data_IF_965795461997
#
_entry.id   IF_965795461997
#
_cell.length_a   1.000
_cell.length_b   1.000
_cell.length_c   1.000
_cell.angle_alpha   90.00
_cell.angle_beta   90.00
_cell.angle_gamma   90.00
#
_symmetry.space_group_name_H-M   'P 1'
#
loop_
_entity.id
_entity.type
_entity.pdbx_description
1 polymer ?
#
# COMPACT_ATOMS: atom_id res chain seq x y z
N UNK A 1 12.73 -19.07 3.15
CA UNK A 1 12.18 -17.89 3.82
C UNK A 1 13.14 -17.25 4.35
N UNK A 2 13.28 -16.34 4.05
CA UNK A 2 14.89 -15.91 4.78
C UNK A 2 14.68 -14.58 5.88
N UNK A 3 15.23 -14.97 6.89
CA UNK A 3 14.82 -14.26 8.26
C UNK A 3 14.63 -12.78 8.52
N UNK A 4 14.76 -11.96 7.32
CA UNK A 4 14.49 -10.56 7.12
C UNK A 4 13.21 -10.04 6.79
N UNK A 5 12.36 -11.43 6.29
CA UNK A 5 11.05 -11.17 5.92
C UNK A 5 10.23 -11.14 6.71
N UNK A 6 10.35 -12.61 8.01
CA UNK A 6 9.62 -12.07 9.34
C UNK A 6 9.84 -11.57 10.39
N UNK A 7 10.70 -10.63 10.24
CA UNK A 7 10.79 -9.80 11.16
C UNK A 7 10.13 -8.63 10.64
N UNK A 8 10.32 -8.14 9.27
CA UNK A 8 8.96 -7.12 8.87
C UNK A 8 7.92 -7.12 9.06
N UNK A 9 7.45 -7.95 9.14
CA UNK A 9 6.14 -9.26 8.99
C UNK A 9 5.27 -8.83 10.75
N UNK A 10 6.75 -8.81 11.57
CA UNK A 10 6.25 -8.65 13.10
C UNK A 10 6.47 -7.17 13.37
N UNK A 11 7.21 -6.39 13.04
CA UNK A 11 7.22 -5.02 12.73
C UNK A 11 5.70 -4.52 12.21
N UNK A 12 5.22 -4.60 11.19
CA UNK A 12 3.78 -4.57 10.46
C UNK A 12 2.56 -4.28 11.19
N UNK A 13 3.44 -5.96 11.71
CA UNK A 13 1.56 -6.43 13.07
C UNK A 13 1.88 -5.74 14.08
N UNK A 14 3.20 -4.82 14.54
CA UNK A 14 2.73 -4.25 15.73
C UNK A 14 2.77 -2.93 15.54
N UNK A 15 2.54 -2.34 13.85
CA UNK A 15 2.28 -1.12 13.97
C UNK A 15 0.35 -0.83 13.34
N UNK A 16 -0.13 -2.15 12.73
CA UNK A 16 -1.54 -2.10 12.42
C UNK A 16 -2.35 -2.21 13.59
N UNK A 17 -3.44 -1.59 13.84
CA UNK A 17 -3.50 -1.56 14.96
C UNK A 17 -5.17 -2.42 15.19
N UNK A 18 -5.47 -2.60 13.58
CA UNK A 18 -6.91 -3.48 13.13
C UNK A 18 -6.40 -5.01 13.08
N UNK A 19 -6.50 -5.95 13.70
CA UNK A 19 -6.29 -6.90 13.20
C UNK A 19 -7.02 -7.51 11.63
N UNK A 20 -7.72 -7.31 11.11
CA UNK A 20 -8.42 -7.71 10.55
C UNK A 20 -7.50 -7.28 8.76
N UNK A 21 -7.31 -6.11 9.28
CA UNK A 21 -6.35 -5.11 8.18
C UNK A 21 -5.49 -6.23 8.00
N UNK A 22 -4.62 -6.34 9.34
CA UNK A 22 -3.35 -7.49 9.12
C UNK A 22 -3.73 -8.49 8.61
N UNK A 23 -4.63 -9.23 8.45
CA UNK A 23 -5.22 -10.66 8.20
C UNK A 23 -5.22 -10.44 6.70
N UNK A 24 -5.83 -9.36 6.20
CA UNK A 24 -6.05 -8.84 4.87
C UNK A 24 -4.77 -8.35 3.67
N UNK A 25 -3.92 -7.48 4.76
CA UNK A 25 -2.42 -7.79 4.48
C UNK A 25 -1.76 -8.95 3.80
N UNK A 26 -1.73 -10.26 4.62
CA UNK A 26 -1.38 -11.20 4.82
C UNK A 26 -1.37 -11.94 3.85
N UNK A 27 -2.81 -11.90 2.92
CA UNK A 27 -3.41 -12.52 1.96
C UNK A 27 -3.49 -11.68 0.85
N UNK A 28 -3.19 -10.43 0.96
CA UNK A 28 -2.32 -9.76 -0.08
C UNK A 28 -1.10 -9.80 -0.89
N UNK A 29 -0.18 -10.15 0.31
CA UNK A 29 1.47 -10.03 0.20
C UNK A 29 1.47 -11.89 -0.20
N UNK A 30 0.43 -13.04 -0.28
CA UNK A 30 0.32 -14.09 -0.66
C UNK A 30 0.67 -13.91 -2.35
N UNK A 31 -0.43 -13.36 -2.98
CA UNK A 31 -0.22 -13.17 -4.28
C UNK A 31 0.56 -11.94 -4.79
N UNK A 32 1.17 -10.94 -3.97
CA UNK A 32 1.90 -9.91 -4.30
C UNK A 32 2.83 -10.62 -5.42
N UNK A 33 3.66 -9.48 -6.31
CA UNK A 33 4.51 -10.04 -7.16
C UNK A 33 5.63 -9.16 -6.78
N UNK A 34 7.14 -8.97 -6.67
CA UNK A 34 8.05 -8.26 -6.42
C UNK A 34 7.98 -7.59 -4.81
N UNK A 35 7.83 -8.39 -3.68
CA UNK A 35 7.50 -7.72 -2.46
C UNK A 35 8.81 -7.21 -1.98
N UNK A 36 8.87 -5.85 -1.57
CA UNK A 36 10.20 -5.21 -1.66
C UNK A 36 9.90 -3.98 0.02
N UNK A 37 9.90 -4.98 1.02
CA UNK A 37 9.48 -4.04 2.61
C UNK A 37 10.80 -2.86 2.91
N UNK A 38 11.77 -3.05 2.26
CA UNK A 38 13.07 -2.21 2.67
C UNK A 38 12.51 -0.76 1.45
N UNK A 39 11.83 -0.46 0.54
CA UNK A 39 11.68 0.39 0.22
C UNK A 39 10.35 0.62 0.68
N UNK A 40 9.36 0.01 0.97
CA UNK A 40 7.94 0.24 1.81
C UNK A 40 8.09 1.37 3.03
N UNK A 41 9.32 0.87 3.84
CA UNK A 41 9.37 1.68 5.05
C UNK A 41 10.49 2.44 4.47
N UNK A 42 11.22 2.95 3.69
CA UNK A 42 11.72 4.26 3.25
C UNK A 42 10.82 4.91 2.48
N UNK A 43 10.07 4.58 2.04
CA UNK A 43 8.93 5.09 1.75
C UNK A 43 7.84 6.10 2.74
N UNK A 44 7.76 5.37 3.55
CA UNK A 44 6.63 5.33 4.88
C UNK A 44 7.36 6.50 5.57
N UNK A 45 8.79 6.25 5.97
CA UNK A 45 10.00 7.51 6.44
C UNK A 45 10.12 8.96 6.02
N UNK A 46 9.52 8.72 4.65
CA UNK A 46 9.54 9.96 4.04
C UNK A 46 8.34 10.81 4.05
N UNK A 47 7.26 10.24 4.53
CA UNK A 47 5.79 10.65 4.80
C UNK A 47 5.37 11.16 6.10
N UNK A 48 4.30 11.89 6.25
CA UNK A 48 3.63 11.74 7.44
C UNK A 48 2.47 11.07 7.85
N UNK A 49 2.22 10.11 6.96
CA UNK A 49 1.74 8.96 7.65
C UNK A 49 2.36 7.46 8.57
N UNK A 50 1.81 7.17 9.91
CA UNK A 50 2.41 5.74 10.15
C UNK A 50 2.63 4.24 9.19
N UNK A 51 3.32 3.82 9.21
CA UNK A 51 3.29 2.12 8.77
C UNK A 51 1.69 1.84 8.71
N UNK A 52 0.61 1.59 9.33
CA UNK A 52 -0.17 1.22 9.54
C UNK A 52 -1.16 1.74 8.82
N UNK A 53 -1.08 3.32 8.53
CA UNK A 53 -2.08 3.91 7.60
C UNK A 53 -1.71 3.46 5.89
N UNK A 54 -0.34 2.83 5.91
CA UNK A 54 0.11 2.63 4.33
C UNK A 54 -0.58 1.39 4.04
N UNK A 55 -0.38 0.20 5.33
CA UNK A 55 -0.95 -0.62 5.15
C UNK A 55 -2.36 -0.92 4.85
N UNK A 56 -3.47 0.24 5.71
CA UNK A 56 -4.89 -0.17 5.48
C UNK A 56 -4.78 0.71 4.06
N UNK A 57 -4.09 1.34 3.62
CA UNK A 57 -3.91 2.23 1.99
C UNK A 57 -3.79 0.39 1.35
N UNK A 58 -3.01 0.10 1.10
CA UNK A 58 -2.45 -1.22 0.39
C UNK A 58 -3.26 -2.09 0.34
N UNK A 59 -4.47 -2.65 1.64
CA UNK A 59 -5.14 -3.23 1.64
C UNK A 59 -6.81 -2.74 0.99
N UNK A 60 -6.77 -1.44 1.13
CA UNK A 60 -8.18 -0.75 0.48
C UNK A 60 -7.56 -0.71 -1.11
N UNK A 61 -6.65 -0.50 -1.27
CA UNK A 61 -6.46 -0.54 -2.93
C UNK A 61 -6.41 -2.23 -3.37
N UNK A 62 -5.45 -2.96 -2.84
CA UNK A 62 -6.01 -4.34 -3.25
C UNK A 62 -7.35 -5.19 -3.82
N UNK A 63 -8.67 -4.50 -2.56
CA UNK A 63 -9.31 -4.54 -2.35
C UNK A 63 -10.34 -3.99 -3.84
N UNK A 64 -9.84 -2.76 -4.11
CA UNK A 64 -10.44 -1.98 -5.31
C UNK A 64 -9.71 -2.71 -6.69
N UNK A 65 -8.81 -3.56 -6.48
CA UNK A 65 -8.35 -4.11 -7.97
C UNK A 65 -9.57 -5.53 -7.87
N UNK A 66 -9.82 -5.98 -6.50
CA UNK A 66 -10.57 -6.91 -6.67
C UNK A 66 -11.86 -6.81 -7.31
N UNK A 67 -12.40 -5.95 -6.70
CA UNK A 67 -13.73 -5.16 -6.95
C UNK A 67 -13.77 -4.91 -8.68
N UNK A 68 -12.74 -4.44 -9.11
CA UNK A 68 -12.64 -4.19 -10.82
C UNK A 68 -12.50 -5.57 -11.39
N UNK A 69 -12.08 -6.90 -10.62
CA UNK A 69 -11.99 -7.86 -11.51
C UNK A 69 -10.56 -7.92 -12.31
N UNK A 70 -9.46 -6.90 -11.38
CA UNK A 70 -7.89 -7.65 -11.69
C UNK A 70 -7.40 -8.47 -10.64
N UNK A 71 -6.66 -9.77 -10.83
CA UNK A 71 -5.88 -10.68 -10.51
C UNK A 71 -4.47 -9.65 -10.30
N UNK A 72 -4.10 -9.28 -11.06
CA UNK A 72 -2.29 -9.01 -11.18
C UNK A 72 -2.25 -8.06 -9.44
N UNK A 73 -1.30 -8.24 -9.05
CA UNK A 73 -0.90 -7.88 -7.85
C UNK A 73 0.72 -6.96 -7.45
N UNK A 74 1.07 -5.77 -8.67
CA UNK A 74 2.38 -5.52 -8.57
C UNK A 74 2.90 -5.01 -7.43
N UNK A 75 3.63 -5.24 -6.52
CA UNK A 75 3.15 -5.05 -5.15
C UNK A 75 4.16 -3.40 -5.18
N UNK A 76 5.22 -3.50 -6.23
CA UNK A 76 5.97 -1.79 -5.95
C UNK A 76 5.44 -1.09 -6.56
N UNK A 77 4.43 -1.16 -7.82
CA UNK A 77 3.95 -0.38 -8.15
C UNK A 77 2.30 0.60 -7.90
N UNK A 78 2.03 -0.41 -6.42
CA UNK A 78 0.85 -0.44 -5.82
C UNK A 78 1.20 0.50 -4.85
N UNK A 79 2.55 0.43 -4.18
CA UNK A 79 3.43 1.11 -3.15
C UNK A 79 3.71 2.71 -3.84
N UNK A 80 4.48 2.32 -5.16
CA UNK A 80 4.75 3.40 -5.72
C UNK A 80 3.72 4.52 -6.24
N UNK A 81 2.48 3.89 -5.88
CA UNK A 81 1.41 4.61 -6.22
C UNK A 81 0.62 5.46 -5.30
N UNK A 82 0.63 4.88 -3.86
CA UNK A 82 0.83 5.09 -2.90
C UNK A 82 1.28 6.25 -2.26
N UNK A 83 2.74 6.37 -2.44
CA UNK A 83 3.86 7.12 -2.08
C UNK A 83 3.38 8.59 -3.00
N UNK A 84 3.27 8.25 -4.67
CA UNK A 84 2.65 9.53 -5.62
C UNK A 84 1.75 10.06 -4.58
N UNK A 85 0.32 9.58 -4.06
CA UNK A 85 -0.77 10.26 -3.23
C UNK A 85 -0.33 11.03 -2.00
N UNK A 86 0.99 10.50 -1.36
CA UNK A 86 1.55 11.23 -0.83
C UNK A 86 1.71 12.24 -0.48
N UNK A 87 2.65 12.33 -2.06
CA UNK A 87 3.46 13.81 -2.57
C UNK A 87 2.41 14.50 -3.34
N UNK A 88 1.22 13.95 -3.56
CA UNK A 88 0.24 14.78 -4.01
C UNK A 88 -0.43 16.03 -3.04
N UNK A 89 -0.91 15.31 -2.22
CA UNK A 89 -1.88 15.90 -1.05
C UNK A 89 -1.46 17.16 -0.50
N UNK A 90 -2.19 18.25 -0.19
CA UNK A 90 -2.55 19.55 -0.12
C UNK A 90 -1.84 19.30 1.67
N UNK A 91 -0.58 19.76 1.68
CA UNK A 91 -0.08 20.23 3.35
C UNK A 91 -1.49 20.54 4.13
N UNK A 92 -2.41 21.01 3.73
CA UNK A 92 -3.58 21.83 4.61
C UNK A 92 -4.84 20.97 4.81
N UNK A 93 -4.98 19.65 4.15
CA UNK A 93 -5.89 19.23 4.81
C UNK A 93 -5.83 18.11 6.44
N UNK A 94 -5.26 18.67 7.25
CA UNK A 94 -5.39 18.19 8.81
C UNK A 94 -6.81 16.89 9.06
N UNK A 95 -6.63 16.24 8.51
CA UNK A 95 -7.56 15.09 8.64
C UNK A 95 -7.73 13.55 7.58
N UNK A 96 -7.46 13.80 6.18
CA UNK A 96 -7.52 12.44 5.75
C UNK A 96 -6.88 11.36 5.76
N UNK A 97 -7.24 10.33 6.07
CA UNK A 97 -6.60 9.28 5.90
C UNK A 97 -5.71 8.85 4.51
N UNK A 98 -5.15 7.82 4.73
CA UNK A 98 -4.31 8.12 3.65
C UNK A 98 -4.60 7.14 2.37
N UNK A 99 -5.74 6.08 2.97
CA UNK A 99 -6.96 5.27 2.42
C UNK A 99 -7.92 6.12 2.00
N UNK A 100 -8.20 7.06 1.98
CA UNK A 100 -9.48 7.72 1.46
C UNK A 100 -8.07 8.71 0.45
N UNK A 101 -7.27 9.62 0.60
CA UNK A 101 -6.29 9.26 -0.79
C UNK A 101 -6.18 8.60 -1.82
N UNK A 102 -5.65 7.82 -1.44
CA UNK A 102 -5.22 6.56 -2.60
C UNK A 102 -6.71 6.32 -2.92
N UNK A 103 -7.80 5.80 -2.67
CA UNK A 103 -8.99 5.76 -2.64
C UNK A 103 -9.70 6.48 -3.82
N UNK A 104 -9.36 7.73 -3.12
CA UNK A 104 -10.05 9.12 -3.82
C UNK A 104 -8.88 9.48 -5.36
N UNK A 105 -7.95 8.61 -5.35
CA UNK A 105 -7.40 8.86 -6.53
C UNK A 105 -6.93 7.81 -7.47
N UNK A 106 -7.51 6.33 -7.23
CA UNK A 106 -8.55 5.52 -8.34
C UNK A 106 -9.17 5.64 -8.59
N UNK A 107 -10.36 6.16 -8.09
CA UNK A 107 -11.63 7.20 -8.52
C UNK A 107 -11.70 7.92 -9.65
N UNK A 108 -10.39 8.82 -9.61
CA UNK A 108 -10.16 9.79 -10.63
C UNK A 108 -9.21 9.61 -11.40
N UNK A 109 -8.04 8.76 -11.56
CA UNK A 109 -7.30 8.67 -12.14
C UNK A 109 -6.88 7.07 -13.03
N UNK A 110 -7.31 6.00 -12.02
CA UNK A 110 -7.70 4.84 -11.89
C UNK A 110 -5.71 4.10 -11.99
N UNK A 111 -6.11 2.77 -12.13
CA UNK A 111 -4.47 2.02 -12.06
C UNK A 111 -4.68 1.08 -12.69
N UNK A 112 -3.95 0.75 -14.34
CA UNK A 112 -3.00 0.03 -14.56
C UNK A 112 -2.40 -1.05 -13.88
N UNK A 113 -2.70 -2.31 -13.68
CA UNK A 113 -1.61 -3.42 -13.02
C UNK A 113 -1.16 -3.95 -14.28
N UNK A 114 -1.13 -3.78 -15.31
CA UNK A 114 -0.42 -4.02 -16.77
C UNK A 114 0.29 -3.35 -16.81
N UNK A 115 0.52 -2.12 -16.71
CA UNK A 115 1.49 -1.18 -17.29
C UNK A 115 2.96 -1.37 -16.56
N UNK A 116 3.83 -1.73 -17.37
CA UNK A 116 5.28 -1.39 -17.64
C UNK A 116 5.93 -0.64 -16.56
N UNK A 117 6.56 -0.83 -15.87
CA UNK A 117 7.08 0.95 -14.69
C UNK A 117 8.58 1.20 -15.60
N UNK A 118 8.28 0.62 -16.64
CA UNK A 118 9.71 1.12 -17.63
C UNK A 118 9.46 1.23 -19.00
N UNK A 119 8.94 3.07 -18.87
CA UNK A 119 8.90 3.80 -19.97
C UNK A 119 9.16 5.14 -19.79
#
# INVERSE_FOLDING_TARGET
MSEGHSESLELIRESVVDPEIFEKFAVFLAGAELVDFDRLFEDVDHTNYSLGDWIEALVSFDAWLEEAGIEKRPFSAMAGYVHCCTLAAPQTVGSASLKSLVIQSLMDFGFDAGADPQL
#
